data_IF_398652709822
#
_entry.id   IF_398652709822
#
_cell.length_a   1.000
_cell.length_b   1.000
_cell.length_c   1.000
_cell.angle_alpha   90.00
_cell.angle_beta   90.00
_cell.angle_gamma   90.00
#
_symmetry.space_group_name_H-M   'P 1'
#
loop_
_entity.id
_entity.type
_entity.pdbx_description
1 polymer ?
#
# COMPACT_ATOMS: atom_id res chain seq x y z
N UNK A 1 3.31 5.84 13.41
CA UNK A 1 2.33 5.95 13.53
C UNK A 1 1.74 4.95 14.92
N UNK A 2 0.82 5.71 15.74
CA UNK A 2 0.14 4.79 16.80
C UNK A 2 1.24 4.32 17.89
N UNK A 3 2.10 5.58 18.36
CA UNK A 3 3.38 5.11 18.82
C UNK A 3 2.84 4.65 20.38
N UNK A 4 1.33 4.73 20.33
CA UNK A 4 0.75 3.99 22.25
C UNK A 4 2.04 4.84 23.05
N UNK A 5 1.94 4.02 24.16
CA UNK A 5 2.86 4.38 25.20
C UNK A 5 4.57 4.63 24.71
N UNK A 6 4.67 4.45 23.33
CA UNK A 6 6.37 4.93 23.02
C UNK A 6 7.26 3.78 22.89
N UNK A 7 7.12 3.03 22.99
CA UNK A 7 7.83 1.58 23.04
C UNK A 7 8.91 1.38 21.34
N UNK A 8 7.91 1.40 20.51
CA UNK A 8 8.68 1.08 19.12
C UNK A 8 8.97 3.06 19.05
N UNK A 9 8.70 3.70 19.16
CA UNK A 9 9.27 5.04 18.94
C UNK A 9 10.68 5.37 19.60
N UNK A 10 10.86 4.97 21.37
CA UNK A 10 12.06 5.13 21.45
C UNK A 10 13.25 4.42 21.28
N UNK A 11 12.92 2.92 20.55
CA UNK A 11 14.10 2.42 19.91
C UNK A 11 14.38 2.85 18.14
N UNK A 12 13.45 3.85 17.44
CA UNK A 12 13.29 4.21 16.62
C UNK A 12 14.12 5.38 16.65
N UNK A 13 14.21 6.26 18.05
CA UNK A 13 15.60 7.67 18.47
C UNK A 13 16.71 6.99 18.55
N UNK A 14 16.55 6.37 19.13
CA UNK A 14 18.20 5.56 19.12
C UNK A 14 18.47 5.45 18.26
N UNK A 15 18.30 5.38 17.15
CA UNK A 15 18.86 4.62 15.64
C UNK A 15 18.80 5.36 14.57
N UNK A 16 17.53 6.30 14.23
CA UNK A 16 17.11 7.28 13.53
C UNK A 16 17.65 8.91 13.75
N UNK A 17 17.99 10.20 12.93
CA UNK A 17 18.47 11.41 13.11
C UNK A 17 17.41 12.66 13.15
N UNK A 18 15.92 11.77 13.04
CA UNK A 18 14.94 11.65 13.42
C UNK A 18 13.40 11.08 13.84
N UNK A 19 12.48 11.25 14.34
CA UNK A 19 11.50 10.51 14.69
C UNK A 19 10.43 11.20 15.03
N UNK A 20 9.15 11.23 14.13
CA UNK A 20 7.78 12.04 14.13
C UNK A 20 7.19 10.87 14.16
N UNK A 21 6.15 10.64 15.45
CA UNK A 21 4.93 9.71 15.82
C UNK A 21 3.56 11.01 15.28
N UNK A 22 2.50 9.88 15.26
CA UNK A 22 1.39 10.26 15.27
C UNK A 22 0.55 9.58 15.80
N UNK A 23 0.13 10.01 16.54
CA UNK A 23 -0.96 10.17 17.77
C UNK A 23 -2.07 10.35 17.56
N UNK A 24 -3.27 9.76 17.81
CA UNK A 24 -4.89 10.13 17.63
C UNK A 24 -5.29 9.61 19.15
N UNK A 25 -4.87 9.42 20.04
CA UNK A 25 -5.65 9.33 21.38
C UNK A 25 -5.05 10.36 22.28
N UNK A 26 -5.49 11.54 22.32
CA UNK A 26 -5.34 12.44 23.41
C UNK A 26 -5.04 12.22 24.56
N UNK A 27 -5.30 10.90 25.57
CA UNK A 27 -5.09 10.60 26.81
C UNK A 27 -3.79 9.79 26.44
N UNK A 28 -2.84 9.47 25.18
CA UNK A 28 -1.89 9.37 25.50
C UNK A 28 -0.43 10.23 25.61
N UNK A 29 -0.66 11.25 25.27
CA UNK A 29 0.26 12.57 24.85
C UNK A 29 0.50 12.62 26.34
N UNK A 30 0.31 13.02 27.40
CA UNK A 30 1.04 13.24 28.58
C UNK A 30 1.91 11.86 28.65
N UNK A 31 1.44 10.89 28.83
CA UNK A 31 2.56 9.20 28.92
C UNK A 31 3.76 9.72 27.84
N UNK A 32 3.14 9.88 26.56
CA UNK A 32 4.12 10.21 25.18
C UNK A 32 5.32 11.40 26.06
N UNK A 33 4.76 12.30 26.36
CA UNK A 33 5.44 13.60 27.12
C UNK A 33 6.68 13.04 27.50
N UNK A 34 6.65 12.37 28.75
CA UNK A 34 7.30 11.50 29.66
C UNK A 34 8.26 10.49 29.37
N UNK A 35 7.38 9.55 28.27
CA UNK A 35 8.47 8.38 27.86
C UNK A 35 9.13 8.67 27.07
N UNK A 36 9.23 9.91 25.73
CA UNK A 36 10.13 10.51 24.64
C UNK A 36 10.84 11.81 25.79
N UNK A 37 10.66 12.40 26.40
CA UNK A 37 11.75 13.05 27.12
C UNK A 37 12.91 12.82 27.52
N UNK A 38 13.63 11.68 27.15
CA UNK A 38 15.08 11.58 26.84
C UNK A 38 15.23 11.39 25.56
N UNK A 39 14.59 11.92 24.31
CA UNK A 39 14.76 11.85 22.68
C UNK A 39 14.45 12.77 22.43
N UNK A 40 15.51 14.07 22.24
CA UNK A 40 15.54 15.64 21.36
C UNK A 40 15.41 15.11 20.15
N UNK A 41 15.49 14.22 19.62
CA UNK A 41 14.98 13.89 18.11
C UNK A 41 13.84 13.33 18.05
N UNK A 42 13.03 13.02 18.52
CA UNK A 42 11.54 12.62 18.55
C UNK A 42 10.52 13.80 18.73
N UNK A 43 9.65 13.90 18.17
CA UNK A 43 8.58 14.61 17.90
C UNK A 43 7.22 14.15 17.83
N UNK A 44 6.04 13.92 18.54
CA UNK A 44 4.99 13.82 18.62
C UNK A 44 3.87 14.81 18.24
N UNK A 45 3.24 14.14 17.14
CA UNK A 45 2.24 15.08 16.68
C UNK A 45 0.63 14.21 16.79
N UNK A 46 -0.03 15.34 17.70
CA UNK A 46 -1.38 14.79 18.02
C UNK A 46 -2.25 14.95 16.48
N UNK A 47 -2.72 13.60 16.21
CA UNK A 47 -4.23 13.54 15.24
C UNK A 47 -4.33 12.01 14.45
N UNK A 48 -5.17 12.43 13.57
CA UNK A 48 -5.60 11.41 12.56
C UNK A 48 -4.73 10.92 11.23
N UNK A 49 -3.83 10.10 11.28
CA UNK A 49 -3.35 9.79 10.24
C UNK A 49 -4.05 9.61 8.63
N UNK A 50 -5.04 9.51 9.07
CA UNK A 50 -6.15 9.03 7.72
C UNK A 50 -6.69 10.34 7.65
N UNK A 51 -6.50 11.27 8.08
CA UNK A 51 -6.95 12.67 7.50
C UNK A 51 -6.20 14.13 7.96
N UNK A 52 -4.69 13.74 8.10
CA UNK A 52 -3.47 14.51 8.08
C UNK A 52 -2.90 14.47 6.41
N UNK A 53 -2.63 15.36 6.04
CA UNK A 53 -1.93 15.72 4.64
C UNK A 53 -0.34 15.31 5.48
N UNK A 54 -0.36 14.02 5.17
CA UNK A 54 0.70 13.08 5.26
C UNK A 54 2.37 14.05 4.32
N UNK A 55 1.57 14.03 3.18
CA UNK A 55 3.07 14.85 2.21
C UNK A 55 3.32 15.90 2.30
N UNK A 56 2.28 17.28 3.19
CA UNK A 56 2.90 18.14 3.75
C UNK A 56 3.60 17.99 4.53
N UNK A 57 3.52 17.06 5.84
CA UNK A 57 3.79 16.68 6.74
C UNK A 57 5.46 16.13 6.69
N UNK A 58 5.73 15.39 5.73
CA UNK A 58 6.96 14.97 5.33
C UNK A 58 7.82 15.69 5.07
N UNK A 59 7.55 16.31 3.56
CA UNK A 59 8.26 17.11 3.12
C UNK A 59 8.49 18.64 4.23
N UNK A 60 7.97 18.86 5.25
CA UNK A 60 8.34 19.72 6.30
C UNK A 60 9.49 19.40 7.38
N UNK A 61 8.80 18.05 7.87
CA UNK A 61 9.59 17.54 8.84
C UNK A 61 10.79 16.66 8.93
N UNK A 62 11.11 16.30 7.12
CA UNK A 62 12.01 15.44 6.65
C UNK A 62 12.41 15.86 6.01
N UNK A 63 12.82 17.26 5.37
CA UNK A 63 13.46 18.14 4.70
C UNK A 63 15.24 17.12 4.60
N UNK A 64 15.42 17.00 3.19
CA UNK A 64 16.98 16.79 3.47
C UNK A 64 17.20 15.40 4.08
N UNK A 65 16.40 15.01 4.25
CA UNK A 65 16.71 13.72 4.89
C UNK A 65 15.70 12.59 4.35
N UNK A 66 16.23 11.28 4.68
CA UNK A 66 15.74 9.99 3.49
C UNK A 66 14.24 9.25 4.42
N UNK A 67 13.33 9.95 4.40
CA UNK A 67 11.95 9.29 5.19
C UNK A 67 11.86 7.63 5.24
N UNK A 68 11.32 7.04 6.00
CA UNK A 68 10.96 5.73 5.91
C UNK A 68 9.73 5.67 7.14
N UNK A 69 8.84 4.62 6.86
CA UNK A 69 7.70 4.64 7.85
C UNK A 69 8.28 3.06 8.67
N UNK A 70 8.12 3.47 10.44
CA UNK A 70 8.01 1.80 11.19
C UNK A 70 6.76 1.87 11.34
N UNK A 71 5.86 1.23 11.64
CA UNK A 71 4.30 1.43 12.74
C UNK A 71 4.01 -0.40 12.83
N UNK A 72 3.09 -0.13 13.83
CA UNK A 72 2.15 -0.94 14.37
C UNK A 72 1.36 -0.84 13.75
N UNK A 73 0.28 -0.93 12.92
CA UNK A 73 -1.02 -0.58 12.55
C UNK A 73 -1.94 -1.11 12.62
N UNK A 74 -2.97 -0.38 13.72
CA UNK A 74 -4.56 -1.03 13.96
C UNK A 74 -5.05 -1.58 12.58
N UNK A 75 -5.44 -3.34 13.02
CA UNK A 75 -6.04 -3.44 11.46
C UNK A 75 -6.98 -2.83 10.38
N UNK A 76 -7.86 -2.51 11.14
CA UNK A 76 -8.75 -1.08 10.58
C UNK A 76 -8.73 -0.06 9.73
N UNK A 77 -7.17 0.45 9.91
CA UNK A 77 -7.05 1.74 8.89
C UNK A 77 -5.78 0.57 8.29
N UNK A 78 -4.96 -0.09 8.26
CA UNK A 78 -4.08 -0.86 7.18
C UNK A 78 -4.16 -0.15 6.23
N UNK A 79 -4.84 -0.94 4.71
CA UNK A 79 -5.18 -0.40 3.67
C UNK A 79 -5.22 1.11 3.44
N UNK A 80 -5.99 2.01 4.28
CA UNK A 80 -5.84 3.75 4.35
C UNK A 80 -4.66 4.12 3.93
N UNK A 81 -3.98 3.73 5.38
CA UNK A 81 -2.99 4.60 5.86
C UNK A 81 -1.37 3.92 4.84
N UNK A 82 -1.49 2.68 4.05
CA UNK A 82 -0.85 2.35 3.17
C UNK A 82 -0.93 3.04 1.63
N UNK A 83 -1.80 2.95 1.68
CA UNK A 83 -2.80 3.75 0.34
C UNK A 83 -1.89 5.04 -0.05
N UNK A 84 -2.13 5.94 1.36
CA UNK A 84 -1.62 7.38 1.31
C UNK A 84 -0.28 7.18 1.65
N UNK A 85 0.38 5.82 2.16
CA UNK A 85 2.02 6.35 2.29
C UNK A 85 2.73 5.92 0.59
N UNK A 86 2.30 4.91 0.33
CA UNK A 86 3.18 4.49 -1.48
C UNK A 86 2.65 5.56 -2.03
N UNK A 87 1.52 6.29 -2.36
CA UNK A 87 1.50 7.96 -2.77
C UNK A 87 2.24 8.84 -2.49
N UNK A 88 3.11 8.84 -1.57
CA UNK A 88 4.33 9.56 -1.16
C UNK A 88 5.94 9.37 -2.10
N UNK A 89 6.06 9.33 -2.99
CA UNK A 89 7.24 9.05 -3.53
C UNK A 89 8.26 9.33 -2.75
N UNK A 90 8.65 10.56 -1.63
CA UNK A 90 9.72 10.57 -1.09
C UNK A 90 9.94 9.34 0.30
N UNK A 91 8.98 8.81 0.30
CA UNK A 91 8.98 7.62 1.74
C UNK A 91 10.01 6.24 1.12
N UNK A 92 11.51 6.24 1.30
CA UNK A 92 11.88 5.02 0.99
C UNK A 92 11.74 3.83 1.26
N UNK A 93 10.87 3.71 2.55
CA UNK A 93 10.74 2.04 2.58
C UNK A 93 9.04 2.43 3.93
N UNK A 94 8.77 1.34 3.89
CA UNK A 94 7.92 1.08 5.14
C UNK A 94 7.49 -0.11 5.34
N UNK A 95 8.34 -0.18 6.86
CA UNK A 95 7.88 -1.44 7.44
C UNK A 95 7.28 -1.19 8.92
N UNK A 96 5.95 -2.48 8.16
CA UNK A 96 4.42 -2.20 9.12
C UNK A 96 4.28 -3.49 9.92
N UNK A 97 3.65 -3.66 11.23
CA UNK A 97 2.83 -4.79 11.65
C UNK A 97 1.91 -4.55 11.26
N UNK A 98 1.02 -5.71 10.33
CA UNK A 98 -0.24 -6.36 10.09
C UNK A 98 -0.64 -7.34 10.05
N UNK A 99 -2.19 -8.09 10.29
CA UNK A 99 -2.50 -9.30 10.28
C UNK A 99 -2.07 -9.85 8.70
N UNK A 100 -1.83 -11.34 9.48
CA UNK A 100 -0.71 -12.26 8.40
C UNK A 100 -1.31 -12.15 7.24
N UNK A 101 -3.06 -12.19 6.81
CA UNK A 101 -3.18 -13.01 6.31
C UNK A 101 -3.99 -11.65 4.76
N UNK A 102 -3.82 -10.12 6.01
CA UNK A 102 -3.44 -9.05 4.82
C UNK A 102 -2.02 -8.64 3.97
N UNK A 103 -1.25 -9.31 5.29
CA UNK A 103 -0.05 -9.19 4.89
C UNK A 103 0.26 -10.17 3.31
N UNK A 104 -0.09 -11.46 3.47
CA UNK A 104 0.11 -12.41 2.11
C UNK A 104 -0.85 -12.00 0.96
N UNK A 105 -1.96 -10.94 1.15
CA UNK A 105 -2.80 -10.84 -0.24
C UNK A 105 -2.04 -9.65 -0.64
N UNK A 106 -1.39 -8.85 0.34
CA UNK A 106 -0.53 -7.41 -0.46
C UNK A 106 1.13 -8.27 -1.09
N UNK A 107 1.45 -9.37 -1.19
CA UNK A 107 2.64 -9.84 -1.46
C UNK A 107 2.27 -10.86 -2.53
N UNK A 108 1.03 -11.47 -2.30
CA UNK A 108 1.03 -12.09 -3.90
C UNK A 108 0.74 -11.47 -5.04
N UNK A 109 1.85 -12.73 -5.72
CA UNK A 109 2.03 -12.14 -7.02
C UNK A 109 0.63 -11.69 -8.29
N UNK A 110 -0.44 -12.56 -8.15
CA UNK A 110 -2.05 -12.25 -8.80
C UNK A 110 -2.49 -11.05 -7.88
N UNK A 111 -3.27 -10.79 -8.98
CA UNK A 111 -4.68 -9.47 -8.01
C UNK A 111 -5.09 -10.35 -7.27
N UNK A 112 -5.35 -10.06 -6.31
CA UNK A 112 -5.65 -10.33 -5.15
C UNK A 112 -7.73 -9.94 -5.34
N UNK A 113 -8.53 -10.50 -4.89
CA UNK A 113 -9.94 -9.67 -4.21
C UNK A 113 -10.52 -8.34 -4.08
N UNK A 114 -8.69 -8.13 -3.30
CA UNK A 114 -8.81 -7.45 -2.00
C UNK A 114 -8.57 -5.22 -3.26
N UNK A 115 -8.89 -5.68 -4.50
CA UNK A 115 -8.77 -4.86 -5.98
C UNK A 115 -7.40 -4.17 -6.37
N UNK A 116 -7.13 -2.71 -6.60
CA UNK A 116 -6.30 -2.40 -6.92
C UNK A 116 -5.29 -1.89 -6.67
N UNK A 117 -5.53 -1.81 -5.01
CA UNK A 117 -4.37 -1.31 -4.00
C UNK A 117 -2.65 -2.16 -3.86
N UNK A 118 -2.83 -4.06 -4.32
CA UNK A 118 -2.17 -4.53 -4.13
C UNK A 118 -0.93 -4.45 -5.19
N UNK A 119 -1.55 -4.81 -6.52
CA UNK A 119 -1.16 -4.51 -7.90
C UNK A 119 -0.54 -2.94 -7.36
N UNK A 120 -1.29 -1.79 -7.31
CA UNK A 120 -0.48 -0.67 -6.93
C UNK A 120 0.85 -0.35 -6.25
N UNK A 121 1.03 -1.14 -4.95
CA UNK A 121 2.14 -1.37 -4.02
C UNK A 121 2.92 -2.29 -4.52
N UNK A 122 2.56 -3.00 -4.94
CA UNK A 122 3.56 -4.13 -5.82
C UNK A 122 4.45 -3.34 -7.15
N UNK A 123 3.76 -2.52 -7.92
CA UNK A 123 4.26 -1.45 -8.26
C UNK A 123 5.34 -0.52 -8.73
N UNK A 124 4.95 0.01 -7.28
CA UNK A 124 5.58 1.08 -6.48
C UNK A 124 6.77 0.23 -5.84
N UNK A 125 6.42 -0.58 -4.77
CA UNK A 125 7.39 -1.12 -3.89
C UNK A 125 7.55 -2.68 -4.07
N UNK A 126 8.72 -3.10 -3.58
CA UNK A 126 8.96 -4.49 -3.77
C UNK A 126 8.88 -4.91 -1.99
N UNK A 127 8.01 -5.61 -2.28
CA UNK A 127 7.10 -6.09 -0.43
C UNK A 127 7.96 -7.51 -0.28
N UNK A 128 7.72 -7.86 0.83
CA UNK A 128 8.77 -8.62 1.36
C UNK A 128 8.28 -9.23 3.08
N UNK A 129 7.65 -10.30 3.41
CA UNK A 129 7.17 -10.95 4.72
C UNK A 129 8.42 -10.97 5.58
N UNK A 130 8.82 -10.43 6.67
CA UNK A 130 10.06 -10.94 7.47
C UNK A 130 9.67 -11.56 8.33
N UNK A 131 8.66 -11.79 9.29
CA UNK A 131 8.31 -12.28 10.04
C UNK A 131 6.69 -12.64 10.66
N UNK A 132 6.75 -13.56 11.54
CA UNK A 132 5.04 -13.71 12.04
C UNK A 132 5.43 -13.39 13.83
N UNK A 133 4.17 -12.55 13.86
CA UNK A 133 4.18 -12.53 15.40
C UNK A 133 2.67 -12.85 15.92
N UNK A 134 3.31 -13.88 16.51
CA UNK A 134 1.96 -14.52 17.62
C UNK A 134 0.88 -13.72 17.96
N UNK A 135 -0.55 -14.39 18.36
CA UNK A 135 -1.22 -13.49 19.57
C UNK A 135 -1.08 -13.06 20.76
N UNK A 136 -0.10 -14.10 21.25
CA UNK A 136 0.72 -13.85 22.69
C UNK A 136 1.87 -13.23 23.01
N UNK A 137 2.06 -12.22 21.68
CA UNK A 137 3.03 -11.53 21.94
C UNK A 137 2.24 -9.91 22.44
N UNK A 138 0.62 -9.98 22.11
CA UNK A 138 0.15 -8.70 22.08
C UNK A 138 -0.63 -8.93 23.53
N UNK A 139 -0.82 -7.30 24.15
CA UNK A 139 -1.82 -6.96 25.31
C UNK A 139 -2.58 -6.19 24.79
N UNK A 140 -4.01 -6.19 25.04
CA UNK A 140 -4.17 -7.64 25.03
C UNK A 140 -4.43 -7.88 23.20
N UNK A 141 -4.28 -9.59 23.66
CA UNK A 141 -3.52 -10.56 22.18
C UNK A 141 -4.69 -10.08 21.37
N UNK A 142 -4.52 -10.20 20.13
CA UNK A 142 -5.60 -10.43 19.13
C UNK A 142 -6.14 -11.60 18.73
N UNK A 143 -6.98 -11.55 17.92
CA UNK A 143 -7.51 -13.16 17.47
C UNK A 143 -7.08 -13.92 16.35
N UNK A 144 -5.54 -13.15 15.79
CA UNK A 144 -4.80 -13.41 14.67
C UNK A 144 -3.76 -13.27 14.97
N UNK A 145 -2.77 -14.25 14.03
CA UNK A 145 -1.15 -13.96 14.16
C UNK A 145 -1.19 -12.36 13.05
N UNK A 146 0.09 -11.67 13.41
CA UNK A 146 0.57 -10.62 12.65
C UNK A 146 1.48 -11.43 11.90
N UNK A 147 1.70 -10.17 11.12
CA UNK A 147 3.34 -10.21 9.93
C UNK A 147 3.94 -8.85 10.02
N UNK A 148 5.26 -8.92 10.03
CA UNK A 148 5.86 -7.77 9.78
C UNK A 148 6.00 -7.84 7.97
N UNK A 149 5.39 -6.61 7.81
CA UNK A 149 5.53 -6.41 6.10
C UNK A 149 6.47 -5.22 5.77
N UNK A 150 7.57 -5.74 5.13
CA UNK A 150 8.42 -4.62 4.41
C UNK A 150 7.56 -4.31 2.75
N UNK A 151 7.95 -2.80 3.11
CA UNK A 151 7.87 -2.59 1.72
C UNK A 151 9.25 -1.55 1.29
N UNK A 152 9.61 -2.05 0.06
CA UNK A 152 10.65 -0.97 -0.40
C UNK A 152 10.78 -0.38 -1.68
N UNK A 153 10.78 0.80 -1.58
CA UNK A 153 10.68 1.80 -3.27
C UNK A 153 11.63 1.12 -4.05
N UNK A 154 11.13 0.66 -5.51
CA UNK A 154 11.30 0.36 -6.44
C UNK A 154 12.50 1.71 -7.14
N UNK A 155 13.35 1.26 -7.69
CA UNK A 155 13.79 2.23 -8.86
C UNK A 155 13.72 2.60 -9.77
N UNK A 156 12.71 1.44 -10.26
CA UNK A 156 12.13 1.04 -11.90
C UNK A 156 10.95 0.21 -11.75
N UNK A 157 10.28 0.41 -12.40
CA UNK A 157 8.80 -0.10 -12.52
C UNK A 157 9.27 -1.83 -12.55
N UNK A 158 8.45 -3.12 -12.33
CA UNK A 158 8.58 -4.26 -12.45
C UNK A 158 7.90 -4.55 -14.03
N UNK A 159 7.22 -3.77 -14.22
CA UNK A 159 6.43 -3.82 -15.75
C UNK A 159 6.89 -2.79 -16.26
N UNK A 160 7.43 -2.76 -18.03
CA UNK A 160 7.41 -1.41 -18.84
C UNK A 160 6.35 -1.04 -19.11
N UNK A 161 5.75 0.01 -19.08
CA UNK A 161 4.30 0.50 -20.09
C UNK A 161 4.58 1.57 -20.47
N UNK A 162 3.62 1.59 -21.82
CA UNK A 162 3.80 3.30 -22.45
C UNK A 162 3.51 4.27 -21.97
N UNK A 163 2.19 4.00 -21.40
CA UNK A 163 0.97 4.62 -20.87
C UNK A 163 0.56 4.12 -19.11
N UNK A 164 1.38 4.99 -18.31
CA UNK A 164 1.53 4.37 -16.97
C UNK A 164 0.18 4.95 -16.48
N UNK A 165 -0.62 6.66 -16.69
CA UNK A 165 -1.62 6.54 -16.73
C UNK A 165 -2.94 5.97 -17.15
N UNK A 166 -2.82 5.33 -18.37
CA UNK A 166 -3.81 4.20 -18.83
C UNK A 166 -4.01 3.02 -18.00
N UNK A 167 -2.60 2.61 -17.53
CA UNK A 167 -2.04 1.41 -17.70
C UNK A 167 -2.63 1.17 -15.85
N UNK A 168 -2.67 2.23 -14.96
CA UNK A 168 -4.05 2.28 -13.85
C UNK A 168 -5.29 2.45 -13.69
N UNK A 169 -5.71 3.06 -15.30
CA UNK A 169 -6.97 3.20 -15.30
C UNK A 169 -7.45 1.93 -16.37
N UNK A 170 -6.61 1.12 -17.22
CA UNK A 170 -7.30 -0.40 -17.36
C UNK A 170 -7.34 -1.19 -15.88
N UNK A 171 -6.24 -1.36 -14.97
CA UNK A 171 -6.25 -1.79 -13.61
C UNK A 171 -7.69 -1.53 -12.48
N UNK A 172 -8.25 -0.14 -12.63
CA UNK A 172 -9.10 0.34 -11.82
C UNK A 172 -10.31 -0.20 -12.70
N UNK A 173 -10.52 -0.71 -14.09
CA UNK A 173 -11.53 -0.34 -15.25
C UNK A 173 -11.46 -1.74 -14.60
N UNK A 174 -10.50 -2.77 -14.62
CA UNK A 174 -11.03 -4.58 -14.47
C UNK A 174 -11.30 -5.08 -13.34
N UNK A 175 -11.82 -3.88 -11.85
CA UNK A 175 -11.74 -4.22 -10.44
C UNK A 175 -13.18 -3.07 -10.79
N UNK A 176 -14.14 -2.76 -11.51
CA UNK A 176 -15.45 -1.96 -11.33
C UNK A 176 -16.20 -2.96 -11.16
N UNK A 177 -16.26 -4.19 -11.92
CA UNK A 177 -17.61 -4.99 -11.55
C UNK A 177 -16.66 -5.96 -11.25
N UNK A 178 -16.47 -6.30 -10.04
CA UNK A 178 -15.76 -7.53 -9.42
C UNK A 178 -16.23 -8.77 -9.47
N UNK A 179 -18.17 -9.02 -9.86
CA UNK A 179 -18.51 -10.40 -10.35
C UNK A 179 -18.28 -10.81 -11.71
N UNK A 180 -17.89 -9.72 -12.42
CA UNK A 180 -17.84 -9.86 -13.83
C UNK A 180 -16.38 -10.42 -14.66
N UNK A 181 -16.77 -11.06 -15.44
CA UNK A 181 -15.95 -10.74 -16.30
C UNK A 181 -14.93 -9.57 -16.73
N UNK A 182 -13.30 -9.84 -16.72
CA UNK A 182 -12.76 -8.48 -18.11
C UNK A 182 -13.39 -7.63 -18.71
N UNK A 183 -13.21 -8.58 -19.66
CA UNK A 183 -14.41 -7.97 -20.84
C UNK A 183 -15.69 -6.67 -20.57
N UNK A 184 -16.49 -7.50 -19.85
CA UNK A 184 -17.40 -6.61 -18.83
C UNK A 184 -17.04 -5.71 -18.08
N UNK A 185 -15.96 -5.60 -17.09
CA UNK A 185 -16.00 -4.93 -16.52
C UNK A 185 -15.09 -3.75 -17.54
N UNK A 186 -14.14 -4.20 -18.24
CA UNK A 186 -13.20 -3.12 -19.05
C UNK A 186 -14.63 -2.16 -19.97
N UNK A 187 -15.52 -2.58 -20.26
CA UNK A 187 -16.60 -1.95 -21.30
C UNK A 187 -17.08 -0.88 -20.39
N UNK A 188 -17.56 -1.23 -18.89
CA UNK A 188 -18.11 -0.48 -18.12
C UNK A 188 -17.27 0.57 -17.79
N UNK A 189 -16.03 0.36 -17.75
CA UNK A 189 -14.92 1.22 -17.29
C UNK A 189 -14.18 2.22 -18.77
N UNK A 190 -14.05 2.26 -19.87
CA UNK A 190 -13.48 2.40 -20.82
C UNK A 190 -14.47 3.34 -22.10
N UNK A 191 -15.46 4.02 -21.97
CA UNK A 191 -16.28 4.88 -22.37
C UNK A 191 -15.74 4.91 -24.13
N UNK A 192 -16.50 4.65 -24.93
CA UNK A 192 -15.72 5.21 -26.39
C UNK A 192 -14.76 3.76 -26.77
N UNK A 193 -14.79 2.65 -26.02
CA UNK A 193 -14.34 1.42 -26.33
C UNK A 193 -15.37 0.38 -27.00
N UNK A 194 -15.23 -0.59 -28.12
CA UNK A 194 -15.88 -1.29 -28.64
C UNK A 194 -15.46 -2.26 -27.28
N UNK A 195 -16.62 -3.11 -27.41
CA UNK A 195 -16.53 -4.89 -26.38
C UNK A 195 -15.91 -5.24 -27.14
N UNK A 196 -16.13 -5.53 -28.78
CA UNK A 196 -15.22 -6.47 -29.26
C UNK A 196 -13.81 -6.15 -29.11
N UNK A 197 -13.02 -5.07 -29.64
CA UNK A 197 -12.09 -4.68 -29.43
C UNK A 197 -11.09 -5.22 -28.09
N UNK A 198 -12.18 -4.78 -26.92
CA UNK A 198 -11.77 -5.54 -25.85
C UNK A 198 -11.44 -6.92 -25.97
N UNK A 199 -12.46 -7.54 -26.39
CA UNK A 199 -12.47 -8.70 -26.36
C UNK A 199 -11.15 -9.53 -26.87
N UNK A 200 -10.92 -8.95 -27.92
CA UNK A 200 -10.03 -9.17 -28.87
C UNK A 200 -8.66 -8.92 -28.39
N UNK A 201 -8.17 -7.64 -27.64
CA UNK A 201 -7.03 -7.40 -26.67
C UNK A 201 -6.98 -8.62 -25.78
N UNK A 202 -8.03 -8.91 -24.75
CA UNK A 202 -7.99 -9.73 -23.86
C UNK A 202 -7.09 -11.40 -24.86
N UNK A 203 -7.84 -11.79 -25.74
CA UNK A 203 -7.84 -12.79 -26.65
C UNK A 203 -5.96 -12.90 -27.05
N UNK A 204 -5.76 -11.85 -27.53
CA UNK A 204 -4.41 -11.82 -28.13
C UNK A 204 -3.37 -12.25 -27.31
N UNK A 205 -3.51 -11.56 -25.72
CA UNK A 205 -3.00 -11.53 -24.63
C UNK A 205 -2.94 -13.00 -23.67
N UNK A 206 -3.35 -13.55 -24.59
CA UNK A 206 -3.92 -15.53 -24.45
C UNK A 206 -4.48 -15.45 -23.22
N UNK A 207 -5.48 -14.58 -22.45
CA UNK A 207 -6.50 -14.90 -21.66
C UNK A 207 -7.47 -15.66 -22.05
N UNK A 208 -8.25 -16.59 -20.95
CA UNK A 208 -9.80 -16.60 -21.11
C UNK A 208 -10.33 -15.67 -21.08
N UNK A 209 -11.70 -16.07 -22.02
CA UNK A 209 -12.83 -14.54 -22.44
C UNK A 209 -13.68 -14.76 -21.02
N UNK A 210 -13.67 -15.93 -20.23
CA UNK A 210 -14.21 -15.58 -18.62
C UNK A 210 -12.91 -15.33 -17.69
N UNK A 211 -11.99 -14.68 -18.06
CA UNK A 211 -11.04 -13.98 -16.60
C UNK A 211 -11.77 -12.88 -16.45
N UNK A 212 -11.04 -12.64 -14.68
CA UNK A 212 -11.63 -11.69 -14.56
C UNK A 212 -10.40 -10.90 -13.66
N UNK A 213 -10.24 -9.73 -13.20
CA UNK A 213 -9.42 -8.63 -12.82
C UNK A 213 -8.11 -9.24 -12.07
N UNK A 214 -8.87 -10.13 -10.97
CA UNK A 214 -8.54 -10.32 -9.77
C UNK A 214 -7.74 -11.36 -10.08
N UNK A 215 -7.44 -12.14 -11.63
CA UNK A 215 -6.90 -13.45 -11.98
C UNK A 215 -4.96 -12.62 -12.32
N UNK A 216 -5.25 -11.71 -12.94
CA UNK A 216 -4.12 -11.21 -13.85
C UNK A 216 -2.81 -10.54 -12.88
N UNK A 217 -1.95 -10.70 -13.12
CA UNK A 217 -0.82 -10.02 -12.67
C UNK A 217 -0.39 -8.84 -12.99
N UNK A 218 0.57 -8.48 -12.74
CA UNK A 218 1.27 -7.07 -13.60
C UNK A 218 1.70 -7.07 -14.76
N UNK A 219 2.33 -8.15 -14.87
CA UNK A 219 2.78 -8.30 -16.59
C UNK A 219 1.93 -8.09 -17.58
N UNK A 220 0.79 -9.51 -16.86
CA UNK A 220 -0.96 -9.80 -17.96
C UNK A 220 -1.22 -8.22 -18.08
N UNK A 221 -1.38 -6.94 -16.92
CA UNK A 221 -1.64 -6.12 -17.07
C UNK A 221 -1.28 -5.13 -18.09
N UNK A 222 -0.03 -5.37 -18.02
CA UNK A 222 1.00 -4.66 -18.79
C UNK A 222 0.96 -4.71 -20.36
N UNK A 223 0.42 -6.22 -20.51
CA UNK A 223 0.51 -6.85 -21.75
C UNK A 223 -0.78 -6.25 -22.52
N UNK A 224 -2.23 -6.25 -21.53
CA UNK A 224 -3.58 -5.90 -22.04
C UNK A 224 -3.13 -4.52 -22.20
N UNK A 225 -2.63 -3.60 -21.45
CA UNK A 225 -2.68 -2.14 -21.63
C UNK A 225 -2.29 -1.80 -22.76
N UNK A 226 -1.25 -2.36 -23.58
CA UNK A 226 -0.27 -2.01 -24.43
C UNK A 226 -1.63 -2.73 -25.91
N UNK A 227 -1.98 -4.21 -25.86
CA UNK A 227 -2.71 -4.57 -26.70
C UNK A 227 -4.27 -3.53 -26.61
N UNK A 228 -5.09 -3.12 -26.03
CA UNK A 228 -5.39 -2.08 -26.01
C UNK A 228 -5.30 -0.68 -26.19
N UNK A 229 -4.31 0.15 -26.15
CA UNK A 229 -3.62 0.94 -26.70
C UNK A 229 -3.56 0.86 -28.25
N UNK A 230 -3.18 0.20 -29.18
CA UNK A 230 -3.28 -0.54 -30.32
C UNK A 230 -4.37 -0.35 -31.40
N UNK A 231 -5.73 -0.81 -30.50
CA UNK A 231 -6.99 -0.85 -30.93
C UNK A 231 -7.81 0.77 -30.74
N UNK A 232 -7.13 1.31 -30.29
CA UNK A 232 -8.23 2.47 -30.06
C UNK A 232 -7.95 3.53 -31.50
#
# INVERSE_FOLDING_TARGET
IGPGIGPLTSELAQRAGKVVSIELDRALLPILAETMAPYSNAEIVPGDVTRLDLKALIGEKFAGLRPIVCANLPYNITTPVLTALVDIPAIESITVLIQKEAAQRLTSAKGSADGVFPLRLQYEMETECLFDVPPEKFLPAPKVTSTVLRCVRRKEPPVAVRDEAFFFRVIKGAFLLRRKTLSNSLSAALPGWDKAAIADAIAVCGLPASVRGEALTLTEFAALTDALAERK
#
